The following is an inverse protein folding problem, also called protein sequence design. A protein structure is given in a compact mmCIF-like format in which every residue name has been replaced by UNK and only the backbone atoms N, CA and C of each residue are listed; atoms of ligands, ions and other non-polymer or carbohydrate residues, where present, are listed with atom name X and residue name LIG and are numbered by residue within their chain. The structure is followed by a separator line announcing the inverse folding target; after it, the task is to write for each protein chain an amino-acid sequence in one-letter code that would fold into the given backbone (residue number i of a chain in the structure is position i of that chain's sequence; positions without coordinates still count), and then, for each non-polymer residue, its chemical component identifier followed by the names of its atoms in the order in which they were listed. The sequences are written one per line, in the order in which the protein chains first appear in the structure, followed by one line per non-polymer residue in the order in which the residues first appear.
data_IF_971604538738
#
_entry.id   IF_971604538738
#
_cell.length_a   1.000
_cell.length_b   1.000
_cell.length_c   1.000
_cell.angle_alpha   90.00
_cell.angle_beta   90.00
_cell.angle_gamma   90.00
#
_symmetry.space_group_name_H-M   'P 1'
#
loop_
_entity.id
_entity.type
_entity.pdbx_description
1 polymer ?
#
# COMPACT_ATOMS: atom_id res chain seq x y z
N UNK A 1 -0.37 -6.60 20.23
CA UNK A 1 -0.57 -5.20 19.80
C UNK A 1 -2.66 -5.36 20.42
N UNK A 2 -3.29 -4.48 20.88
CA UNK A 2 -4.20 -4.28 20.99
C UNK A 2 -5.51 -3.11 20.21
N UNK A 3 -6.27 -4.12 20.10
CA UNK A 3 -7.60 -3.37 19.72
C UNK A 3 -8.60 -3.07 20.02
N UNK A 4 -9.08 -1.69 20.74
CA UNK A 4 -9.86 -1.48 21.17
C UNK A 4 -11.38 -0.97 19.78
N UNK A 5 -12.62 -1.68 20.56
CA UNK A 5 -13.76 -1.43 19.32
C UNK A 5 -14.71 -0.80 19.88
N UNK A 6 -15.02 0.85 19.96
CA UNK A 6 -16.02 1.54 20.63
C UNK A 6 -17.27 1.29 19.61
N UNK A 7 -18.44 0.50 19.94
CA UNK A 7 -19.21 0.18 19.13
C UNK A 7 -20.58 -0.09 19.80
N UNK A 8 -21.72 -0.05 18.97
CA UNK A 8 -23.00 -0.80 19.96
C UNK A 8 -23.40 -2.27 20.11
N UNK A 9 -22.47 -3.08 18.85
CA UNK A 9 -22.79 -4.35 18.88
C UNK A 9 -21.38 -5.56 19.47
N UNK A 10 -20.86 -5.36 20.72
CA UNK A 10 -19.81 -5.76 20.77
C UNK A 10 -20.09 -7.24 20.85
N UNK A 11 -21.26 -7.87 21.20
CA UNK A 11 -21.06 -9.20 20.64
C UNK A 11 -21.41 -10.03 19.14
N UNK A 12 -21.41 -8.87 18.16
CA UNK A 12 -20.87 -8.90 16.82
C UNK A 12 -19.43 -9.37 16.86
N UNK A 13 -18.84 -8.34 17.22
CA UNK A 13 -17.16 -8.21 16.93
C UNK A 13 -16.59 -9.41 17.71
N UNK A 14 -17.25 -9.79 18.77
CA UNK A 14 -16.36 -10.81 19.82
C UNK A 14 -16.76 -12.21 18.60
N UNK A 15 -18.05 -12.18 18.38
CA UNK A 15 -18.21 -13.40 17.48
C UNK A 15 -16.95 -13.65 16.45
N UNK A 16 -17.40 -12.56 15.86
CA UNK A 16 -16.89 -12.54 14.35
C UNK A 16 -15.28 -12.85 14.44
N UNK A 17 -14.67 -12.36 15.43
CA UNK A 17 -13.36 -12.22 15.44
C UNK A 17 -12.75 -13.64 16.44
N UNK A 18 -13.30 -13.81 17.56
CA UNK A 18 -13.18 -15.10 18.01
C UNK A 18 -13.33 -16.47 17.91
N UNK A 19 -13.22 -16.58 16.39
CA UNK A 19 -12.96 -17.67 15.63
C UNK A 19 -11.63 -17.58 14.58
N UNK A 20 -11.47 -18.96 14.65
CA UNK A 20 -10.37 -18.98 13.70
C UNK A 20 -8.98 -18.60 13.53
N UNK A 21 -8.21 -18.47 13.00
CA UNK A 21 -6.80 -17.99 13.36
C UNK A 21 -6.58 -16.46 14.36
N UNK A 22 -7.89 -15.40 14.40
CA UNK A 22 -7.95 -14.32 14.95
C UNK A 22 -8.71 -14.52 16.68
N UNK A 23 -8.96 -15.78 16.53
CA UNK A 23 -9.64 -16.62 17.99
C UNK A 23 -8.28 -17.16 18.72
N UNK A 24 -7.54 -17.64 17.67
CA UNK A 24 -6.67 -18.37 17.88
C UNK A 24 -5.29 -17.51 18.78
N UNK A 25 -5.14 -16.27 18.00
CA UNK A 25 -4.46 -15.33 18.29
C UNK A 25 -4.51 -14.47 20.12
N UNK A 26 -6.23 -13.86 19.60
CA UNK A 26 -6.56 -13.78 20.79
C UNK A 26 -6.50 -14.67 22.23
N UNK A 27 -6.62 -16.03 22.24
CA UNK A 27 -6.56 -17.00 22.98
C UNK A 27 -5.05 -17.00 23.37
N UNK A 28 -4.07 -16.99 22.76
CA UNK A 28 -2.35 -17.14 22.89
C UNK A 28 -2.11 -15.80 23.47
N UNK A 29 -2.42 -14.64 23.21
CA UNK A 29 -2.67 -13.31 23.84
C UNK A 29 -1.45 -12.35 22.48
N UNK A 30 -1.01 -12.69 21.82
CA UNK A 30 -0.59 -12.21 20.44
C UNK A 30 -1.41 -11.23 20.03
N UNK A 31 -2.70 -11.04 20.67
CA UNK A 31 -3.39 -10.15 20.31
C UNK A 31 -4.72 -9.91 21.63
N UNK A 32 -5.32 -7.91 21.72
CA UNK A 32 -6.10 -8.23 22.80
C UNK A 32 -7.09 -7.69 22.02
N UNK A 33 -8.72 -8.07 21.31
CA UNK A 33 -9.46 -7.58 21.65
C UNK A 33 -10.67 -6.75 22.30
N UNK A 34 -10.77 -5.85 22.65
CA UNK A 34 -12.01 -5.37 23.76
C UNK A 34 -12.57 -4.50 23.33
N UNK A 35 -14.63 -4.70 22.85
CA UNK A 35 -15.34 -4.39 22.33
C UNK A 35 -16.18 -3.69 23.19
N UNK A 36 -16.10 -2.49 23.65
CA UNK A 36 -17.01 -1.58 24.04
C UNK A 36 -17.67 -1.14 23.89
N UNK A 37 -18.93 -1.26 24.62
CA UNK A 37 -20.51 -0.94 24.17
C UNK A 37 -20.35 0.51 24.83
N UNK A 38 -20.85 1.25 23.53
CA UNK A 38 -21.00 2.72 23.51
C UNK A 38 -22.38 3.26 24.66
N UNK A 39 -23.03 2.31 24.66
CA UNK A 39 -24.10 2.66 25.49
C UNK A 39 -24.09 2.68 26.98
N UNK A 40 -23.05 1.83 27.52
CA UNK A 40 -22.53 1.99 29.07
C UNK A 40 -22.42 3.18 29.13
N UNK A 41 -21.89 4.43 28.35
CA UNK A 41 -21.47 5.58 28.94
C UNK A 41 -22.73 6.30 28.42
N UNK A 42 -23.93 6.20 28.54
CA UNK A 42 -25.25 7.12 28.54
C UNK A 42 -25.53 7.34 29.72
N UNK A 43 -26.25 8.42 29.82
CA UNK A 43 -26.66 9.06 30.84
C UNK A 43 -28.04 8.87 30.96
N UNK A 44 -28.99 8.39 29.90
CA UNK A 44 -29.78 7.82 29.96
C UNK A 44 -30.32 6.65 30.49
N UNK A 45 -31.69 6.84 31.44
CA UNK A 45 -31.78 6.11 32.09
C UNK A 45 -32.22 4.26 31.13
N UNK A 46 -32.82 4.76 29.93
CA UNK A 46 -32.61 3.62 28.83
C UNK A 46 -32.04 3.23 27.64
N UNK A 47 -30.33 3.67 28.34
CA UNK A 47 -29.00 3.59 27.21
C UNK A 47 -29.28 4.06 26.12
N UNK A 48 -30.09 4.88 25.99
CA UNK A 48 -30.39 5.88 24.57
C UNK A 48 -28.87 6.45 23.72
N UNK A 49 -28.68 6.04 22.60
CA UNK A 49 -27.33 6.90 22.19
C UNK A 49 -27.35 8.06 20.89
N UNK A 50 -28.31 7.91 20.45
CA UNK A 50 -28.76 8.18 19.31
C UNK A 50 -30.01 9.86 19.68
N UNK A 51 -30.24 10.61 18.91
CA UNK A 51 -31.19 11.56 19.06
C UNK A 51 -31.69 12.37 17.38
N UNK A 52 -32.56 12.73 16.86
CA UNK A 52 -32.68 13.52 15.91
C UNK A 52 -31.86 14.55 15.12
N UNK A 53 -31.56 14.36 13.99
CA UNK A 53 -31.00 15.58 13.65
C UNK A 53 -31.03 16.47 13.78
N UNK A 54 -30.13 17.60 14.42
CA UNK A 54 -30.73 19.14 14.03
C UNK A 54 -30.32 19.37 12.30
N UNK A 55 -31.96 20.53 12.06
CA UNK A 55 -32.22 20.60 10.81
C UNK A 55 -33.31 19.90 10.16
N UNK A 56 -33.45 18.83 10.84
CA UNK A 56 -34.57 17.94 10.24
C UNK A 56 -34.16 16.87 9.40
N UNK A 57 -34.59 16.24 9.31
CA UNK A 57 -34.07 14.77 8.43
C UNK A 57 -35.13 13.64 8.79
N UNK A 58 -34.74 12.71 8.06
CA UNK A 58 -35.01 11.03 8.78
C UNK A 58 -33.62 10.44 9.57
N UNK A 59 -34.17 9.57 9.71
CA UNK A 59 -32.94 8.70 10.59
C UNK A 59 -32.17 9.55 12.36
N UNK A 60 -31.72 8.89 12.91
CA UNK A 60 -31.12 9.44 14.07
C UNK A 60 -29.52 9.31 13.58
N UNK A 61 -29.16 10.01 15.04
CA UNK A 61 -27.47 10.58 15.25
C UNK A 61 -27.07 10.35 15.99
N UNK A 62 -25.70 9.47 16.14
CA UNK A 62 -25.04 8.75 17.25
C UNK A 62 -24.56 10.12 18.28
N UNK A 63 -25.09 10.45 19.59
CA UNK A 63 -25.04 11.66 20.20
C UNK A 63 -23.63 11.59 20.54
N UNK A 64 -23.12 12.87 20.67
CA UNK A 64 -21.16 12.87 21.15
C UNK A 64 -20.94 12.87 22.28
N UNK A 65 -21.75 12.59 23.86
CA UNK A 65 -21.66 12.50 25.01
C UNK A 65 -20.99 11.27 25.15
N UNK A 66 -21.93 9.76 24.82
CA UNK A 66 -21.64 8.60 25.10
C UNK A 66 -20.28 7.92 24.18
N UNK A 67 -19.85 8.90 22.87
CA UNK A 67 -19.19 8.38 22.24
C UNK A 67 -17.74 8.59 23.02
N UNK A 68 -17.82 10.30 23.35
CA UNK A 68 -16.22 10.85 23.86
C UNK A 68 -16.50 10.21 25.20
N UNK A 69 -17.27 9.69 25.99
CA UNK A 69 -17.00 9.72 27.62
C UNK A 69 -16.26 8.10 27.44
N UNK A 70 -16.79 7.45 26.13
CA UNK A 70 -16.23 6.23 26.20
C UNK A 70 -14.84 6.41 25.61
N UNK A 71 -14.29 7.25 25.16
CA UNK A 71 -12.99 7.29 24.64
C UNK A 71 -11.98 7.33 26.16
N UNK A 72 -12.43 8.36 26.54
CA UNK A 72 -11.97 9.38 27.62
C UNK A 72 -11.88 8.29 28.94
N UNK A 73 -12.83 7.77 28.97
CA UNK A 73 -13.12 6.13 29.75
C UNK A 73 -11.63 5.41 29.19
N UNK A 74 -11.49 4.94 28.06
CA UNK A 74 -10.48 4.05 27.60
C UNK A 74 -9.19 4.75 27.93
N UNK A 75 -8.83 5.82 27.40
CA UNK A 75 -7.33 6.78 27.47
C UNK A 75 -7.16 6.50 28.89
N UNK A 76 -8.24 6.47 30.16
CA UNK A 76 -7.90 7.03 31.40
C UNK A 76 -7.38 5.45 32.09
N UNK A 77 -8.09 4.42 31.82
CA UNK A 77 -7.95 2.73 32.00
C UNK A 77 -6.33 2.40 31.25
N UNK A 78 -6.23 2.84 30.10
CA UNK A 78 -4.50 2.55 29.48
C UNK A 78 -3.80 3.71 30.10
N UNK A 79 -4.03 4.63 30.22
CA UNK A 79 -2.95 6.01 30.60
C UNK A 79 -2.27 6.85 29.04
N UNK A 80 -3.34 6.20 28.03
CA UNK A 80 -2.56 6.68 26.50
C UNK A 80 -3.55 7.47 25.97
N UNK A 81 -3.23 8.19 24.76
CA UNK A 81 -4.61 8.53 23.80
C UNK A 81 -4.06 7.92 22.52
N UNK A 82 -4.53 6.69 22.04
CA UNK A 82 -4.35 5.32 20.94
C UNK A 82 -4.90 5.94 19.63
N UNK A 83 -4.41 6.37 18.98
CA UNK A 83 -4.97 6.34 17.30
C UNK A 83 -6.50 5.82 17.33
N UNK A 84 -7.21 6.85 16.56
CA UNK A 84 -8.69 6.65 16.51
C UNK A 84 -9.15 6.25 15.14
N UNK A 85 -9.38 5.30 14.35
CA UNK A 85 -9.97 4.84 12.91
C UNK A 85 -11.80 4.97 13.08
N UNK A 86 -11.95 6.14 12.29
CA UNK A 86 -13.65 6.19 12.30
C UNK A 86 -14.04 5.41 10.88
N UNK A 87 -14.71 4.20 11.12
CA UNK A 87 -15.14 3.58 9.70
C UNK A 87 -16.21 4.27 9.00
N UNK A 88 -15.99 4.80 7.74
CA UNK A 88 -16.88 5.96 7.44
C UNK A 88 -16.04 5.62 5.44
N UNK A 89 -17.21 6.15 4.89
CA UNK A 89 -17.35 5.66 3.04
C UNK A 89 -16.14 7.01 2.82
N UNK A 90 -16.09 8.35 3.63
CA UNK A 90 -15.79 9.42 3.43
C UNK A 90 -14.05 9.74 3.40
N UNK A 91 -13.62 7.99 4.16
CA UNK A 91 -12.19 7.82 4.73
C UNK A 91 -11.12 7.43 3.42
N UNK A 92 -9.97 7.29 3.56
CA UNK A 92 -9.28 6.91 2.28
C UNK A 92 -9.53 5.20 2.01
N UNK A 93 -9.21 4.45 0.92
CA UNK A 93 -9.31 3.44 0.52
C UNK A 93 -8.28 2.63 1.84
N UNK A 94 -8.81 1.99 2.79
CA UNK A 94 -7.72 0.69 3.12
C UNK A 94 -7.12 0.11 2.40
N UNK A 95 -6.02 -0.48 2.72
CA UNK A 95 -5.43 -1.51 1.62
C UNK A 95 -3.71 -1.85 2.22
N UNK A 96 -2.87 -2.70 1.58
CA UNK A 96 -2.10 -3.89 2.68
C UNK A 96 -1.19 -2.79 3.22
N UNK A 97 -0.66 -1.99 2.47
CA UNK A 97 0.46 -0.77 2.83
C UNK A 97 -0.11 0.52 4.04
N UNK A 98 -1.56 0.68 4.05
CA UNK A 98 -2.33 1.00 5.40
C UNK A 98 -2.07 0.25 6.75
N UNK A 99 -1.98 -1.18 6.26
CA UNK A 99 -2.18 -2.36 7.16
C UNK A 99 -1.01 -2.61 7.99
N UNK A 100 0.14 -2.19 6.81
CA UNK A 100 1.44 -2.62 7.37
C UNK A 100 1.86 -1.29 8.37
N UNK A 101 1.39 -0.23 8.06
CA UNK A 101 1.40 1.25 9.06
C UNK A 101 0.81 0.92 10.20
N UNK A 102 -0.58 0.87 10.49
CA UNK A 102 -1.27 0.61 11.38
C UNK A 102 -0.72 -0.72 12.41
N UNK A 103 -0.13 -1.97 11.56
CA UNK A 103 0.34 -3.11 12.32
C UNK A 103 1.55 -1.99 13.08
N UNK A 104 2.41 -1.28 13.04
CA UNK A 104 3.27 -0.65 14.40
C UNK A 104 2.90 0.08 15.20
N UNK A 105 1.79 -0.18 15.73
CA UNK A 105 1.08 0.81 16.71
C UNK A 105 0.71 -0.68 17.80
N UNK A 106 1.34 0.05 18.82
CA UNK A 106 0.48 -0.88 20.36
C UNK A 106 -0.73 -0.82 20.65
N UNK A 107 -1.39 -0.04 20.19
CA UNK A 107 -2.71 0.21 20.41
C UNK A 107 -3.63 0.88 19.49
N UNK A 108 -4.96 0.33 18.87
CA UNK A 108 -5.94 1.36 17.89
C UNK A 108 -7.16 1.26 18.41
N UNK A 109 -7.56 2.25 18.27
CA UNK A 109 -9.62 2.73 18.49
C UNK A 109 -9.72 1.92 17.32
N UNK A 110 -10.84 1.42 17.33
CA UNK A 110 -11.94 1.39 16.09
C UNK A 110 -13.26 2.20 16.42
N UNK A 111 -13.63 3.29 15.87
CA UNK A 111 -14.96 4.00 16.15
C UNK A 111 -16.22 3.20 15.12
N UNK A 112 -17.22 2.79 15.00
CA UNK A 112 -18.22 2.17 14.75
C UNK A 112 -19.52 2.58 14.79
N UNK A 113 -19.76 3.58 13.91
CA UNK A 113 -20.66 4.42 13.67
C UNK A 113 -21.79 3.06 13.27
N UNK A 114 -23.12 3.90 13.24
CA UNK A 114 -24.61 3.81 13.28
C UNK A 114 -25.72 4.73 12.86
N UNK A 115 -26.75 4.45 12.38
CA UNK A 115 -28.01 5.14 12.10
C UNK A 115 -27.11 5.97 10.92
N UNK A 116 -27.40 7.57 10.97
CA UNK A 116 -27.40 8.47 9.74
C UNK A 116 -25.72 8.84 10.14
N UNK A 117 -24.86 8.66 11.20
CA UNK A 117 -23.68 8.72 11.58
C UNK A 117 -23.47 9.20 13.02
N UNK A 118 -22.54 9.81 13.11
CA UNK A 118 -22.12 10.53 14.99
C UNK A 118 -22.00 11.67 14.48
N UNK A 119 -22.41 12.64 15.79
CA UNK A 119 -22.02 13.81 15.90
C UNK A 119 -20.70 14.49 15.16
N UNK A 120 -20.62 15.53 14.58
CA UNK A 120 -19.45 15.85 13.86
C UNK A 120 -18.27 16.65 15.14
N UNK A 121 -19.22 17.02 16.11
CA UNK A 121 -18.56 17.29 17.21
C UNK A 121 -17.84 16.30 18.39
N UNK A 122 -18.26 15.30 18.14
CA UNK A 122 -17.76 13.94 19.06
C UNK A 122 -16.28 13.54 17.63
N UNK A 123 -16.35 13.54 16.20
CA UNK A 123 -15.35 13.25 15.03
C UNK A 123 -14.20 14.10 15.39
N UNK A 124 -14.62 15.39 15.48
CA UNK A 124 -13.50 16.58 15.72
C UNK A 124 -12.57 16.51 17.01
N UNK A 125 -13.69 15.57 18.14
CA UNK A 125 -12.66 15.62 19.24
C UNK A 125 -11.78 14.66 19.18
N UNK A 126 -12.23 13.42 18.53
CA UNK A 126 -11.49 12.02 18.93
C UNK A 126 -10.79 11.23 18.05
N UNK A 127 -11.51 11.77 16.62
CA UNK A 127 -11.17 11.02 15.48
C UNK A 127 -9.37 11.07 15.08
N UNK A 128 -8.29 10.22 14.69
CA UNK A 128 -7.24 10.66 14.23
C UNK A 128 -7.44 10.02 12.53
N UNK A 129 -8.33 9.41 12.16
CA UNK A 129 -8.25 8.63 10.85
C UNK A 129 -9.52 8.63 10.77
N UNK A 130 -9.78 8.86 9.61
CA UNK A 130 -10.97 8.41 8.16
C UNK A 130 -10.89 7.11 7.32
N UNK A 131 -11.31 5.98 7.34
CA UNK A 131 -11.05 5.15 6.68
C UNK A 131 -12.71 3.93 6.00
N UNK A 132 -12.12 3.97 4.78
CA UNK A 132 -13.25 3.05 4.10
C UNK A 132 -12.18 1.88 4.00
N UNK A 133 -13.31 0.58 3.46
CA UNK A 133 -13.18 -0.83 2.68
C UNK A 133 -13.75 -0.85 1.93
N UNK A 134 -13.85 0.55 0.74
CA UNK A 134 -14.49 0.30 -0.75
C UNK A 134 -15.57 1.29 -0.39
N UNK A 135 -16.01 1.79 -2.02
CA UNK A 135 -17.14 2.62 -2.44
C UNK A 135 -18.81 1.95 -2.42
N UNK A 136 -19.22 1.95 -0.95
CA UNK A 136 -20.23 1.40 -0.63
C UNK A 136 -20.59 1.48 0.62
N UNK A 137 -22.19 1.20 1.11
CA UNK A 137 -22.09 1.82 2.39
C UNK A 137 -22.81 0.55 2.53
N UNK A 138 -22.85 0.35 4.37
CA UNK A 138 -23.53 -0.49 4.92
C UNK A 138 -23.96 0.01 6.09
N UNK A 139 -24.38 -0.99 6.87
CA UNK A 139 -25.02 -0.85 8.28
C UNK A 139 -24.89 -0.67 9.07
N UNK A 140 -22.97 -0.38 9.23
CA UNK A 140 -22.65 -0.04 10.33
C UNK A 140 -21.16 -0.19 10.66
N UNK A 141 -20.26 0.60 11.27
CA UNK A 141 -18.99 0.36 11.22
C UNK A 141 -18.30 -1.16 11.78
N UNK A 142 -19.09 -1.94 12.26
CA UNK A 142 -18.35 -3.19 12.72
C UNK A 142 -17.70 -3.83 11.48
N UNK A 143 -18.58 -4.23 10.93
CA UNK A 143 -18.06 -5.37 9.75
C UNK A 143 -16.90 -4.58 9.22
N UNK A 144 -16.66 -3.40 8.91
CA UNK A 144 -15.46 -2.57 8.10
C UNK A 144 -14.23 -3.09 9.24
N UNK A 145 -14.45 -2.51 10.11
CA UNK A 145 -13.37 -2.55 11.35
C UNK A 145 -12.90 -4.39 11.79
N UNK A 146 -13.94 -5.33 11.67
CA UNK A 146 -13.27 -6.25 11.69
C UNK A 146 -12.47 -6.85 10.38
N UNK A 147 -12.65 -6.27 9.19
CA UNK A 147 -12.01 -6.48 8.05
C UNK A 147 -10.53 -6.08 8.21
N UNK A 148 -10.60 -4.64 8.94
CA UNK A 148 -9.05 -4.00 8.68
C UNK A 148 -8.66 -4.75 10.26
N UNK A 149 -9.40 -5.43 11.41
CA UNK A 149 -8.68 -5.91 12.36
C UNK A 149 -7.97 -7.28 11.90
N UNK A 150 -8.38 -8.28 11.26
CA UNK A 150 -8.15 -9.52 10.41
C UNK A 150 -6.81 -9.12 9.77
N UNK A 151 -7.12 -8.38 9.06
CA UNK A 151 -6.12 -8.08 7.83
C UNK A 151 -4.28 -7.25 8.58
N UNK A 152 -5.05 -6.38 10.01
CA UNK A 152 -3.88 -5.84 10.52
C UNK A 152 -3.66 -7.22 11.63
N UNK A 153 -4.13 -7.91 11.77
CA UNK A 153 -3.76 -9.03 12.77
C UNK A 153 -2.61 -10.42 12.11
N UNK A 154 -2.57 -10.17 11.05
CA UNK A 154 -2.17 -11.15 10.41
C UNK A 154 -0.53 -10.61 9.94
N UNK A 155 0.00 -9.59 10.50
CA UNK A 155 1.12 -8.67 10.78
C UNK A 155 1.58 -8.74 11.98
N UNK A 156 0.84 -8.65 13.02
CA UNK A 156 1.27 -9.13 13.96
C UNK A 156 2.58 -10.69 14.06
N UNK A 157 3.87 -10.16 14.88
CA UNK A 157 4.35 -11.45 15.13
C UNK A 157 3.78 -12.38 16.20
N UNK A 158 3.48 -14.13 15.37
CA UNK A 158 2.83 -14.94 16.84
C UNK A 158 1.76 -14.98 16.30
N UNK A 159 0.85 -14.59 15.22
CA UNK A 159 -0.67 -14.69 14.82
C UNK A 159 -0.95 -15.34 13.87
N UNK A 160 0.37 -15.73 12.61
CA UNK A 160 0.42 -16.65 11.77
C UNK A 160 1.64 -17.71 12.23
N UNK A 161 1.34 -18.81 12.28
CA UNK A 161 2.68 -20.13 12.42
C UNK A 161 3.72 -19.90 11.23
N UNK A 162 3.72 -19.84 10.20
CA UNK A 162 4.81 -19.62 9.81
C UNK A 162 4.99 -18.08 8.80
N UNK A 163 5.69 -17.27 9.44
CA UNK A 163 6.11 -15.77 8.75
C UNK A 163 6.42 -15.91 7.49
N UNK A 164 7.12 -17.15 6.79
CA UNK A 164 7.57 -16.75 5.66
C UNK A 164 6.11 -16.48 4.24
N UNK A 165 4.94 -17.32 4.70
CA UNK A 165 3.80 -17.28 4.06
C UNK A 165 3.05 -15.63 4.21
N UNK A 166 3.44 -14.55 5.05
CA UNK A 166 3.18 -13.42 4.75
C UNK A 166 3.69 -12.29 3.34
N UNK A 167 5.25 -12.95 3.25
CA UNK A 167 5.71 -12.48 2.03
C UNK A 167 5.62 -13.02 0.44
N UNK A 168 4.77 -13.66 0.66
CA UNK A 168 4.70 -14.40 -0.47
C UNK A 168 3.34 -14.54 -1.11
N UNK A 169 2.28 -13.56 -0.24
CA UNK A 169 1.13 -13.14 -0.38
C UNK A 169 0.73 -12.16 -1.59
N UNK A 170 -0.31 -11.94 -1.93
CA UNK A 170 -1.32 -11.23 -2.98
C UNK A 170 -0.45 -9.94 -1.98
N UNK A 171 -0.29 -8.59 -2.85
CA UNK A 171 0.11 -7.30 -2.48
C UNK A 171 1.03 -6.84 -2.01
N UNK A 172 1.94 -7.89 -1.63
CA UNK A 172 3.25 -7.90 -0.84
C UNK A 172 4.16 -6.91 -1.60
N UNK A 173 4.20 -7.46 -2.96
CA UNK A 173 5.27 -6.77 -4.25
C UNK A 173 4.70 -5.97 -5.18
N UNK A 174 3.46 -5.68 -4.96
CA UNK A 174 2.49 -5.40 -5.62
C UNK A 174 2.06 -5.91 -6.80
N UNK A 175 2.43 -7.67 -6.57
CA UNK A 175 2.13 -8.30 -7.36
C UNK A 175 0.71 -9.44 -6.41
N UNK A 176 0.00 -10.17 -7.47
CA UNK A 176 -0.82 -11.14 -6.94
C UNK A 176 -0.28 -12.33 -6.58
N UNK A 177 -0.90 -13.27 -5.59
CA UNK A 177 -0.21 -14.40 -5.23
C UNK A 177 -0.40 -15.55 -6.58
N UNK A 178 0.77 -16.61 -6.68
CA UNK A 178 0.49 -17.24 -7.81
C UNK A 178 -0.69 -19.06 -7.23
N UNK A 179 -0.91 -19.61 -8.50
CA UNK A 179 -1.64 -20.42 -8.07
C UNK A 179 -1.21 -21.73 -7.48
N UNK A 180 -2.38 -22.02 -6.77
CA UNK A 180 -1.90 -23.42 -5.65
C UNK A 180 -2.83 -24.84 -5.98
N UNK A 181 -1.86 -25.68 -5.44
CA UNK A 181 -2.31 -26.57 -6.21
C UNK A 181 -2.07 -27.57 -4.65
N UNK A 182 -2.80 -28.84 -4.61
CA UNK A 182 -3.01 -30.05 -3.94
C UNK A 182 -3.39 -31.07 -4.32
N UNK A 183 -3.30 -32.03 -3.75
CA UNK A 183 -3.65 -33.53 -4.35
C UNK A 183 -5.43 -33.36 -4.49
N UNK A 184 -5.55 -34.24 -5.72
CA UNK A 184 -4.97 -34.96 -5.82
C UNK A 184 -4.10 -34.41 -7.25
N UNK A 185 -3.34 -35.22 -7.70
CA UNK A 185 -2.02 -34.64 -9.08
C UNK A 185 -2.99 -34.27 -10.28
N UNK A 186 -3.53 -35.28 -10.71
CA UNK A 186 -5.54 -34.95 -11.96
C UNK A 186 -6.10 -35.20 -11.14
N UNK A 187 -6.98 -33.47 -11.27
CA UNK A 187 -8.16 -33.69 -11.13
C UNK A 187 -9.35 -33.15 -11.82
N UNK A 188 -9.98 -34.39 -12.62
CA UNK A 188 -11.09 -33.95 -13.45
C UNK A 188 -10.48 -33.38 -15.23
N UNK A 189 -9.49 -34.25 -15.27
CA UNK A 189 -8.57 -33.95 -16.62
C UNK A 189 -7.77 -33.01 -16.63
N UNK A 190 -8.16 -32.40 -15.58
CA UNK A 190 -6.79 -30.90 -15.30
C UNK A 190 -5.92 -31.42 -14.38
N UNK A 191 -4.47 -31.28 -14.60
CA UNK A 191 -3.30 -32.02 -13.60
C UNK A 191 -2.52 -30.85 -13.16
N UNK A 192 -1.62 -30.99 -12.27
CA UNK A 192 -0.75 -29.96 -11.53
C UNK A 192 0.37 -29.75 -12.86
N UNK A 193 0.57 -28.55 -12.78
CA UNK A 193 1.84 -28.01 -13.19
C UNK A 193 3.32 -29.29 -12.96
N UNK A 194 3.25 -29.69 -14.06
CA UNK A 194 5.23 -30.74 -14.27
C UNK A 194 6.28 -30.06 -13.02
N UNK A 195 6.08 -29.15 -13.27
CA UNK A 195 7.47 -28.46 -12.37
C UNK A 195 7.00 -28.34 -11.04
N UNK A 196 5.80 -28.50 -10.59
CA UNK A 196 5.63 -28.18 -8.99
C UNK A 196 5.95 -29.93 -8.58
N UNK A 197 5.79 -30.78 -9.59
CA UNK A 197 6.09 -32.06 -8.85
C UNK A 197 7.45 -32.07 -9.00
N UNK A 198 8.43 -31.82 -9.90
CA UNK A 198 10.12 -31.81 -9.81
C UNK A 198 10.85 -31.96 -8.76
N UNK A 199 10.45 -31.43 -7.75
CA UNK A 199 11.08 -31.36 -6.31
C UNK A 199 12.64 -30.30 -6.89
N UNK A 200 12.86 -29.28 -7.92
CA UNK A 200 13.79 -28.44 -8.30
C UNK A 200 13.19 -27.15 -7.62
N UNK A 201 13.48 -26.70 -6.33
CA UNK A 201 13.54 -25.58 -5.94
C UNK A 201 13.16 -24.04 -6.42
N UNK A 202 14.55 -24.08 -7.25
CA UNK A 202 14.58 -23.18 -8.07
C UNK A 202 14.19 -22.95 -9.44
N UNK A 203 13.41 -24.17 -10.07
CA UNK A 203 12.57 -23.85 -10.80
C UNK A 203 11.30 -23.63 -10.46
N UNK A 204 10.80 -24.25 -9.11
CA UNK A 204 9.37 -23.62 -8.84
C UNK A 204 9.37 -22.34 -8.66
N UNK A 205 10.39 -21.99 -7.59
CA UNK A 205 10.06 -20.12 -7.38
C UNK A 205 10.18 -19.30 -8.70
N UNK A 206 11.07 -19.97 -9.70
CA UNK A 206 11.00 -18.97 -11.10
C UNK A 206 9.36 -19.38 -11.45
N UNK A 207 8.62 -20.38 -11.83
CA UNK A 207 7.96 -20.62 -12.16
C UNK A 207 6.42 -19.49 -11.43
N UNK A 208 7.04 -20.08 -9.98
CA UNK A 208 5.70 -19.24 -9.07
C UNK A 208 6.09 -17.36 -9.26
N UNK A 209 6.84 -17.38 -9.37
CA UNK A 209 7.20 -15.75 -9.80
C UNK A 209 6.78 -15.12 -11.37
N UNK A 210 6.98 -15.85 -12.26
CA UNK A 210 5.88 -15.95 -13.74
C UNK A 210 5.00 -15.79 -13.54
N UNK A 211 4.35 -16.77 -12.60
CA UNK A 211 2.55 -16.78 -12.64
C UNK A 211 1.75 -16.16 -11.81
N UNK A 212 2.58 -15.34 -11.17
CA UNK A 212 2.18 -14.50 -10.10
C UNK A 212 2.33 -13.07 -11.17
N UNK A 213 3.15 -12.93 -11.88
CA UNK A 213 3.38 -11.95 -12.84
C UNK A 213 2.05 -11.57 -14.05
N UNK A 214 1.86 -12.96 -14.66
CA UNK A 214 1.14 -13.43 -15.56
C UNK A 214 -0.32 -13.15 -14.77
N UNK A 215 -0.97 -13.57 -13.64
CA UNK A 215 -1.73 -13.03 -12.97
C UNK A 215 -2.55 -12.33 -12.75
N UNK A 216 -1.56 -11.57 -12.24
CA UNK A 216 -1.46 -9.62 -11.87
C UNK A 216 -1.79 -8.74 -13.56
N UNK A 217 -1.24 -9.45 -14.72
CA UNK A 217 -1.18 -8.98 -15.61
C UNK A 217 -2.67 -9.00 -16.32
N UNK A 218 -3.66 -10.36 -15.97
CA UNK A 218 -4.54 -11.20 -16.70
C UNK A 218 -5.99 -10.51 -15.56
N UNK A 219 -5.33 -9.97 -13.81
CA UNK A 219 -6.67 -9.35 -12.92
C UNK A 219 -6.37 -8.52 -12.57
N UNK A 220 -5.33 -8.03 -12.48
CA UNK A 220 -5.09 -6.35 -11.65
C UNK A 220 -3.96 -5.94 -11.91
N UNK A 221 -4.34 -5.35 -13.15
CA UNK A 221 -2.93 -4.78 -14.42
C UNK A 221 -2.67 -3.19 -13.79
N UNK A 222 -3.86 -2.71 -12.75
CA UNK A 222 -3.59 -1.60 -12.32
C UNK A 222 -1.91 -1.44 -11.23
N UNK A 223 -1.57 -3.23 -10.60
CA UNK A 223 -1.01 -3.15 -10.05
C UNK A 223 0.37 -3.12 -10.28
N UNK A 224 0.74 -3.64 -11.37
CA UNK A 224 2.02 -3.47 -12.19
C UNK A 224 2.77 -2.30 -12.23
N UNK A 225 2.34 -0.82 -12.58
CA UNK A 225 3.48 -0.13 -12.43
C UNK A 225 4.32 0.15 -10.89
N UNK A 226 3.19 -0.51 -10.04
CA UNK A 226 4.06 -0.36 -8.64
C UNK A 226 4.92 -1.67 -8.36
N UNK A 227 5.00 -2.79 -9.49
CA UNK A 227 5.81 -4.07 -9.02
C UNK A 227 7.08 -3.84 -9.14
N UNK A 228 7.72 -4.44 -8.15
CA UNK A 228 9.59 -4.69 -8.31
C UNK A 228 9.53 -5.76 -9.36
N UNK A 229 10.23 -5.11 -10.21
CA UNK A 229 10.18 -6.28 -11.41
C UNK A 229 11.73 -6.31 -11.55
N UNK A 230 12.58 -7.43 -11.93
CA UNK A 230 13.73 -7.29 -12.62
C UNK A 230 13.58 -7.13 -13.85
N UNK A 231 14.80 -6.90 -14.65
CA UNK A 231 14.92 -7.21 -16.23
C UNK A 231 14.25 -8.20 -16.75
N UNK A 232 14.28 -9.45 -16.66
CA UNK A 232 13.95 -10.61 -16.83
C UNK A 232 12.29 -10.76 -16.86
N UNK A 233 11.85 -10.11 -15.37
CA UNK A 233 10.80 -9.91 -15.33
C UNK A 233 9.81 -9.33 -16.01
N UNK A 234 10.66 -8.23 -16.27
CA UNK A 234 10.20 -6.72 -17.90
C UNK A 234 9.79 -7.74 -19.10
N UNK A 235 11.22 -8.14 -19.37
CA UNK A 235 11.25 -8.68 -20.49
C UNK A 235 10.29 -10.15 -20.60
N UNK A 236 9.73 -10.75 -20.09
CA UNK A 236 8.75 -11.90 -19.38
C UNK A 236 7.38 -10.68 -19.74
N UNK A 237 7.05 -9.92 -18.78
CA UNK A 237 5.94 -9.04 -19.33
C UNK A 237 5.50 -8.95 -20.03
N UNK A 238 6.40 -8.08 -20.66
CA UNK A 238 6.27 -7.80 -22.41
C UNK A 238 5.92 -8.95 -23.42
N UNK A 239 6.55 -10.21 -23.41
CA UNK A 239 6.40 -11.13 -24.11
C UNK A 239 5.05 -11.58 -23.92
N UNK A 240 4.20 -11.43 -22.63
CA UNK A 240 3.02 -11.79 -22.35
C UNK A 240 2.22 -10.28 -22.96
N UNK A 241 2.18 -9.10 -22.93
CA UNK A 241 1.35 -8.31 -23.91
C UNK A 241 1.73 -8.52 -25.38
N UNK A 242 2.52 -9.16 -25.82
CA UNK A 242 2.08 -9.63 -27.39
C UNK A 242 3.58 -8.57 -28.01
N UNK A 243 4.31 -7.69 -27.02
CA UNK A 243 5.93 -7.34 -27.51
C UNK A 243 7.15 -7.39 -27.47
N UNK A 244 7.89 -7.48 -28.59
CA UNK A 244 9.50 -8.23 -28.02
C UNK A 244 10.12 -7.51 -27.25
N UNK A 245 10.33 -6.68 -26.65
CA UNK A 245 11.34 -5.98 -25.69
C UNK A 245 10.60 -5.02 -25.25
N UNK A 246 9.99 -5.38 -23.48
CA UNK A 246 10.52 -4.19 -22.22
C UNK A 246 11.55 -3.53 -22.17
N UNK A 247 12.42 -3.14 -22.90
CA UNK A 247 13.13 -1.66 -23.06
C UNK A 247 12.61 -0.90 -24.05
N UNK A 248 11.49 -0.84 -24.50
CA UNK A 248 10.33 -0.15 -25.45
C UNK A 248 9.96 1.36 -24.76
N UNK A 249 9.76 0.99 -23.58
CA UNK A 249 9.08 2.26 -22.79
C UNK A 249 10.44 2.82 -22.70
N UNK A 250 10.97 2.48 -21.83
CA UNK A 250 12.87 2.83 -21.16
C UNK A 250 13.13 3.30 -22.51
N UNK A 251 13.51 2.91 -23.51
CA UNK A 251 13.94 3.48 -24.48
C UNK A 251 13.48 4.72 -25.04
N UNK A 252 12.21 5.06 -25.17
CA UNK A 252 11.18 6.24 -25.50
C UNK A 252 11.40 7.09 -24.26
N UNK A 253 11.81 6.92 -22.89
CA UNK A 253 11.97 7.55 -22.00
C UNK A 253 13.33 8.06 -21.68
N UNK A 254 14.42 7.06 -22.48
CA UNK A 254 15.91 7.65 -22.75
C UNK A 254 16.12 8.56 -23.91
N UNK A 255 15.39 8.30 -24.90
CA UNK A 255 15.76 9.17 -25.86
C UNK A 255 14.76 11.09 -26.25
N UNK A 256 13.62 10.68 -24.75
CA UNK A 256 13.19 12.14 -24.89
C UNK A 256 14.10 12.61 -23.36
N UNK A 257 14.91 12.29 -23.21
CA UNK A 257 15.66 12.39 -21.68
C UNK A 257 16.83 13.35 -22.84
N UNK A 258 17.44 12.18 -23.63
CA UNK A 258 18.58 13.15 -24.66
C UNK A 258 18.44 14.12 -25.27
N UNK A 259 17.02 13.77 -25.94
CA UNK A 259 16.81 15.40 -26.28
C UNK A 259 16.62 16.96 -26.13
N UNK A 260 15.68 16.21 -24.65
CA UNK A 260 15.76 17.25 -23.84
C UNK A 260 16.96 18.18 -23.14
N UNK A 261 17.97 17.09 -22.36
CA UNK A 261 19.46 17.34 -22.60
C UNK A 261 19.93 18.04 -23.37
N UNK A 262 20.13 17.81 -24.65
CA UNK A 262 20.68 18.21 -26.04
C UNK A 262 20.04 19.89 -26.11
N UNK A 263 18.33 19.90 -26.55
CA UNK A 263 18.04 21.40 -26.32
C UNK A 263 18.23 22.55 -25.14
N UNK A 264 18.40 21.52 -24.13
CA UNK A 264 18.93 22.94 -23.15
C UNK A 264 20.28 23.33 -23.27
N UNK A 265 21.48 22.70 -23.40
CA UNK A 265 23.10 22.74 -23.88
C UNK A 265 22.99 23.39 -25.13
N UNK A 266 22.11 23.74 -26.51
CA UNK A 266 21.93 24.44 -27.62
C UNK A 266 21.08 25.62 -26.81
N UNK A 267 20.39 25.99 -26.30
CA UNK A 267 19.89 27.02 -25.64
C UNK A 267 21.29 27.72 -24.88
N UNK A 268 21.87 26.97 -23.82
CA UNK A 268 23.19 27.47 -22.89
C UNK A 268 24.16 28.03 -24.04
N UNK A 269 24.45 27.55 -25.15
CA UNK A 269 25.33 27.93 -26.18
C UNK A 269 24.72 29.36 -26.97
N UNK A 270 23.32 29.67 -27.28
CA UNK A 270 23.12 30.78 -27.75
C UNK A 270 23.06 31.81 -26.37
N UNK A 271 22.94 31.46 -25.07
CA UNK A 271 23.24 32.64 -24.51
C UNK A 271 24.70 33.05 -23.85
N UNK A 272 25.23 32.26 -23.99
CA UNK A 272 26.76 33.13 -24.14
C UNK A 272 27.55 33.11 -24.85
N UNK A 273 26.62 33.38 -26.35
CA UNK A 273 27.02 34.60 -27.69
C UNK A 273 25.95 35.77 -27.34
N UNK A 274 26.09 36.05 -26.20
CA UNK A 274 25.17 37.48 -26.05
C UNK A 274 25.72 38.07 -24.58
N UNK A 275 26.23 39.06 -24.14
CA UNK A 275 27.10 39.02 -23.50
C UNK A 275 25.99 40.26 -22.02
N UNK A 276 26.29 39.07 -20.78
CA UNK A 276 25.79 39.53 -19.66
C UNK A 276 25.93 38.70 -18.84
N UNK A 277 27.33 38.88 -17.71
CA UNK A 277 27.85 38.55 -16.88
C UNK A 277 27.24 38.84 -15.36
N UNK A 278 26.17 38.20 -15.49
CA UNK A 278 25.55 38.37 -13.48
C UNK A 278 24.86 36.90 -13.03
N UNK A 279 25.21 36.37 -12.11
CA UNK A 279 25.15 35.63 -11.04
C UNK A 279 24.15 34.12 -11.70
N UNK A 280 25.00 33.62 -11.96
CA UNK A 280 24.75 32.09 -11.60
C UNK A 280 25.17 31.34 -10.38
N UNK A 281 23.67 31.66 -10.01
CA UNK A 281 23.78 30.82 -8.69
C UNK A 281 24.03 28.92 -9.05
N UNK A 282 24.72 28.78 -7.99
CA UNK A 282 24.77 27.34 -8.02
C UNK A 282 23.80 26.65 -7.42
N UNK A 283 23.39 25.77 -8.78
CA UNK A 283 21.47 25.04 -8.19
C UNK A 283 22.36 23.88 -7.58
N UNK A 284 22.14 23.23 -6.27
CA UNK A 284 22.58 22.43 -5.75
C UNK A 284 21.94 21.27 -6.42
N UNK A 285 22.88 20.17 -6.70
CA UNK A 285 22.46 18.88 -6.66
C UNK A 285 21.44 18.45 -5.89
N UNK A 286 20.21 17.44 -6.16
CA UNK A 286 19.67 16.68 -5.34
C UNK A 286 20.50 15.71 -4.60
N UNK A 287 20.34 15.84 -3.41
CA UNK A 287 21.04 14.64 -2.44
C UNK A 287 20.48 13.22 -3.57
N UNK A 288 21.74 12.47 -3.67
CA UNK A 288 21.72 11.27 -3.84
C UNK A 288 20.72 10.48 -3.28
N UNK A 289 20.58 10.89 -1.57
CA UNK A 289 20.40 9.74 -0.73
C UNK A 289 18.79 9.69 -0.60
N UNK A 290 17.71 10.12 -2.22
CA UNK A 290 16.19 10.12 -2.35
C UNK A 290 16.17 8.95 -3.04
N UNK A 291 16.84 8.92 -3.98
CA UNK A 291 16.92 7.37 -5.03
C UNK A 291 17.56 6.43 -5.07
N UNK A 292 16.80 4.86 -4.88
CA UNK A 292 17.61 4.13 -4.58
C UNK A 292 18.62 3.74 -5.34
N UNK A 293 19.09 4.57 -6.62
CA UNK A 293 19.77 4.35 -7.34
C UNK A 293 21.04 5.26 -7.28
N UNK A 294 21.98 4.83 -6.28
CA UNK A 294 22.99 5.45 -5.73
C UNK A 294 24.46 5.23 -6.76
N UNK A 295 24.38 3.72 -7.65
CA UNK A 295 25.24 3.65 -8.80
C UNK A 295 24.95 4.55 -10.12
N UNK A 296 23.96 5.11 -10.48
CA UNK A 296 23.65 5.81 -11.19
C UNK A 296 24.97 6.99 -11.12
N UNK A 297 25.81 7.13 -12.19
CA UNK A 297 26.57 8.42 -12.56
C UNK A 297 25.87 9.80 -12.68
N UNK A 298 26.85 11.02 -12.76
CA UNK A 298 25.68 12.07 -12.31
C UNK A 298 25.32 12.01 -13.99
N UNK A 299 24.10 12.17 -14.35
CA UNK A 299 23.45 11.85 -15.68
C UNK A 299 23.26 13.45 -16.50
N UNK A 300 23.96 14.02 -15.98
CA UNK A 300 24.56 15.37 -16.92
C UNK A 300 25.80 14.77 -18.03
N UNK A 301 25.23 15.35 -18.96
CA UNK A 301 25.66 15.09 -20.38
C UNK A 301 27.26 16.32 -20.10
N UNK A 302 28.53 15.80 -21.33
CA UNK A 302 29.06 16.57 -20.96
C UNK A 302 29.35 17.81 -22.15
N UNK A 303 30.00 19.10 -22.06
CA UNK A 303 29.06 20.02 -22.99
C UNK A 303 29.52 19.70 -24.13
N UNK A 304 28.62 19.83 -24.99
CA UNK A 304 28.68 19.73 -26.58
C UNK A 304 28.78 18.28 -26.65
N UNK A 305 27.84 17.20 -26.11
CA UNK A 305 28.04 16.16 -26.76
C UNK A 305 26.45 15.85 -26.92
N UNK A 306 26.15 15.08 -27.95
CA UNK A 306 24.93 14.66 -29.37
C UNK A 306 24.25 13.42 -28.41
N UNK A 307 23.05 13.99 -28.55
CA UNK A 307 21.58 13.17 -27.82
C UNK A 307 22.22 11.59 -28.41
N UNK A 308 22.68 10.99 -29.42
CA UNK A 308 22.60 10.07 -30.09
C UNK A 308 24.04 9.45 -28.71
N UNK A 309 25.04 10.14 -28.71
CA UNK A 309 25.89 9.85 -27.93
C UNK A 309 25.64 9.66 -26.41
N UNK A 310 24.69 10.49 -25.69
CA UNK A 310 24.00 10.19 -25.12
C UNK A 310 23.06 9.34 -24.40
N UNK A 311 22.62 8.83 -24.91
CA UNK A 311 20.71 8.17 -24.98
C UNK A 311 22.10 6.82 -24.90
N UNK A 312 23.25 6.53 -25.74
CA UNK A 312 24.31 5.57 -26.08
C UNK A 312 24.70 4.69 -24.36
N UNK A 313 25.64 6.06 -23.55
CA UNK A 313 26.21 6.15 -22.67
C UNK A 313 24.93 6.19 -21.37
N UNK A 314 23.93 6.51 -21.08
CA UNK A 314 22.97 5.76 -20.05
C UNK A 314 22.62 4.59 -20.36
N UNK A 315 21.87 4.26 -21.49
CA UNK A 315 21.75 2.70 -22.01
C UNK A 315 22.74 1.78 -20.93
N UNK A 316 24.37 2.08 -21.78
CA UNK A 316 24.95 0.98 -21.10
C UNK A 316 25.19 0.88 -19.69
N UNK A 317 24.87 2.05 -18.97
CA UNK A 317 25.03 2.45 -17.50
C UNK A 317 23.44 2.09 -16.73
N UNK A 318 22.46 2.09 -17.54
CA UNK A 318 21.16 0.84 -16.82
C UNK A 318 21.73 -0.48 -17.66
N UNK A 319 21.75 -0.61 -18.16
CA UNK A 319 22.34 -2.14 -18.39
C UNK A 319 23.19 -2.71 -17.23
N UNK A 320 24.35 -2.10 -16.82
CA UNK A 320 25.17 -2.81 -15.83
C UNK A 320 24.16 -2.51 -14.60
N UNK A 321 23.53 -1.73 -14.45
CA UNK A 321 22.95 -1.58 -12.93
C UNK A 321 22.00 -2.93 -12.67
N UNK A 322 21.15 -2.60 -13.69
CA UNK A 322 19.89 -4.10 -13.73
C UNK A 322 20.62 -4.95 -13.80
N UNK A 323 21.93 -5.60 -14.54
CA UNK A 323 22.80 -6.96 -14.71
C UNK A 323 23.01 -6.62 -12.96
N UNK A 324 23.74 -6.11 -12.21
CA UNK A 324 23.99 -5.85 -10.54
C UNK A 324 23.26 -7.04 -9.93
N UNK A 325 21.56 -6.54 -10.16
CA UNK A 325 20.33 -6.34 -9.28
C UNK A 325 20.65 -5.56 -7.96
N UNK A 326 21.21 -4.66 -8.50
CA UNK A 326 20.82 -3.31 -7.16
C UNK A 326 20.22 -2.11 -7.30
N UNK A 327 19.37 -2.10 -8.31
CA UNK A 327 17.69 -1.41 -8.89
C UNK A 327 17.35 -2.56 -10.01
N UNK A 328 15.60 -1.61 -10.01
CA UNK A 328 14.37 -2.37 -10.99
C UNK A 328 14.54 -1.61 -12.02
N UNK A 329 13.98 -1.68 -13.21
CA UNK A 329 13.54 -1.12 -14.33
C UNK A 329 12.89 0.52 -13.49
N UNK A 330 11.91 0.01 -12.67
CA UNK A 330 11.22 1.36 -12.27
C UNK A 330 11.78 2.38 -11.47
N UNK A 331 12.71 1.68 -10.88
CA UNK A 331 13.70 2.64 -10.33
C UNK A 331 14.47 3.56 -11.19
N UNK A 332 14.85 2.92 -12.54
CA UNK A 332 15.41 3.45 -13.39
C UNK A 332 15.04 4.60 -13.78
N UNK A 333 13.50 4.13 -14.52
CA UNK A 333 12.33 4.79 -15.61
C UNK A 333 11.88 6.00 -14.34
N UNK A 334 11.90 5.56 -13.08
CA UNK A 334 11.33 7.25 -12.52
C UNK A 334 12.89 8.10 -11.88
N UNK A 335 14.11 7.53 -12.17
CA UNK A 335 15.00 8.20 -11.92
C UNK A 335 15.13 9.14 -13.32
N UNK A 336 14.91 8.61 -14.76
CA UNK A 336 15.36 9.79 -16.03
C UNK A 336 14.09 10.86 -15.69
N UNK A 337 12.72 10.06 -15.26
CA UNK A 337 11.71 10.87 -15.14
C UNK A 337 11.84 11.80 -14.79
N UNK A 338 12.26 12.33 -13.44
CA UNK A 338 12.82 13.22 -12.04
C UNK A 338 14.01 13.99 -13.24
N UNK A 339 15.25 13.20 -14.07
CA UNK A 339 15.90 14.19 -14.54
C UNK A 339 15.00 15.09 -15.24
N UNK A 340 14.91 14.61 -16.32
CA UNK A 340 13.70 15.69 -17.29
C UNK A 340 12.97 16.64 -16.97
N UNK A 341 12.90 16.31 -15.83
CA UNK A 341 11.15 17.11 -15.06
C UNK A 341 12.11 18.47 -14.57
N UNK A 342 13.27 18.69 -14.38
CA UNK A 342 14.13 19.64 -14.07
C UNK A 342 15.05 20.13 -15.14
#
# INVERSE_FOLDING_TARGET
MKFHILTLFPEMVMNGLGTSITGRAMASGAILVDAIDIRDYSKDKHRHVDDAPYGGGAGMVMQPGPVCDAYEDLCTRTGKKPRVIYMTPQGRVFNQSIAEELAQEEELVFLCGHYEGIDERALELIVTDYMSVGDFVLTGGELPAMVMIDCISRLVPGVLNNEVSAEVESFHDNLLEYPQYTRPEVFRGKAVPEVLLSGHHKNIEEWRRKESIRRTLERRPDLLPGASLTLKEHQYLDSLKGGADGLGELEEILDSYAAEAERLFCKRDRISSEEDRTDVREERQPAQEDLKCSGLGSPLPGLGEPAPRIRRRAMSEVKKLLAGGDCTLNDVKSYYKVCKAR
#
